data_IF_556292528826
#
_entry.id   IF_556292528826
#
_cell.length_a   1.000
_cell.length_b   1.000
_cell.length_c   1.000
_cell.angle_alpha   90.00
_cell.angle_beta   90.00
_cell.angle_gamma   90.00
#
_symmetry.space_group_name_H-M   'P 1'
#
loop_
_entity.id
_entity.type
_entity.pdbx_description
1 polymer ?
#
# COMPACT_ATOMS: atom_id res chain seq x y z
N UNK A 1 11.09 20.67 -31.07
CA UNK A 1 10.52 18.90 -30.67
C UNK A 1 12.24 18.15 -31.67
N UNK A 2 13.40 17.66 -30.93
CA UNK A 2 14.27 17.56 -31.60
C UNK A 2 14.33 15.91 -32.36
N UNK A 3 14.60 15.83 -33.17
CA UNK A 3 15.12 14.42 -34.07
C UNK A 3 15.41 13.13 -33.20
N UNK A 4 15.06 13.28 -31.33
CA UNK A 4 15.23 11.85 -31.06
C UNK A 4 14.21 11.35 -30.43
N UNK A 5 12.88 12.35 -30.63
CA UNK A 5 11.58 11.79 -30.32
C UNK A 5 10.97 11.34 -31.22
N UNK A 6 11.08 11.08 -32.07
CA UNK A 6 11.16 10.35 -33.77
C UNK A 6 11.37 9.38 -33.24
N UNK A 7 12.54 9.25 -33.60
CA UNK A 7 13.41 7.80 -33.78
C UNK A 7 13.57 6.95 -32.55
N UNK A 8 13.24 7.25 -31.34
CA UNK A 8 12.35 6.24 -30.59
C UNK A 8 11.01 5.90 -30.25
N UNK A 9 10.31 6.57 -30.85
CA UNK A 9 8.79 6.12 -31.45
C UNK A 9 8.74 5.54 -32.62
N UNK A 10 9.45 5.42 -33.58
CA UNK A 10 9.91 4.42 -34.62
C UNK A 10 10.35 3.33 -34.08
N UNK A 11 11.36 3.56 -33.02
CA UNK A 11 11.52 1.64 -32.73
C UNK A 11 11.20 1.30 -31.34
N UNK A 12 10.65 1.98 -31.06
CA UNK A 12 10.08 1.15 -29.52
C UNK A 12 8.47 1.29 -29.73
N UNK A 13 7.63 1.90 -30.59
CA UNK A 13 6.39 2.24 -30.76
C UNK A 13 5.76 3.04 -30.15
N UNK A 14 4.54 4.34 -30.32
CA UNK A 14 4.88 5.30 -29.57
C UNK A 14 4.47 4.87 -28.36
N UNK A 15 5.90 6.14 -26.87
CA UNK A 15 5.87 5.95 -25.71
C UNK A 15 4.94 6.22 -24.82
N UNK A 16 4.08 5.05 -24.46
CA UNK A 16 3.44 5.05 -23.54
C UNK A 16 4.04 5.79 -21.90
N UNK A 17 3.86 6.75 -21.42
CA UNK A 17 4.72 7.12 -20.20
C UNK A 17 3.39 6.77 -19.00
N UNK A 18 3.97 5.56 -18.33
CA UNK A 18 2.96 5.43 -16.95
C UNK A 18 2.39 6.66 -16.17
N UNK A 19 0.93 6.48 -16.39
CA UNK A 19 0.54 7.24 -15.68
C UNK A 19 -0.23 6.91 -14.06
N UNK A 20 0.21 7.51 -13.02
CA UNK A 20 0.00 7.18 -11.68
C UNK A 20 -1.53 7.45 -11.37
N UNK A 21 -1.92 5.81 -10.91
CA UNK A 21 -3.13 6.08 -10.64
C UNK A 21 -3.63 5.57 -9.33
N UNK A 22 -2.26 5.35 -8.71
CA UNK A 22 -2.25 5.85 -7.00
C UNK A 22 -1.39 6.65 -6.60
N UNK A 23 -0.87 7.33 -5.40
CA UNK A 23 -0.15 7.23 -4.89
C UNK A 23 -0.41 7.67 -3.50
N UNK A 24 0.87 7.25 -2.42
CA UNK A 24 1.08 7.36 -1.12
C UNK A 24 1.63 8.30 -0.69
N UNK A 25 1.73 9.60 -0.12
CA UNK A 25 2.59 10.51 0.38
C UNK A 25 2.76 10.33 1.98
N UNK A 26 3.80 10.24 2.62
CA UNK A 26 3.81 9.61 3.87
C UNK A 26 5.07 10.76 4.86
N UNK A 27 4.86 10.41 5.36
CA UNK A 27 6.41 11.39 6.77
C UNK A 27 5.98 10.37 8.32
N UNK A 28 7.39 10.12 8.70
CA UNK A 28 7.62 9.45 9.58
C UNK A 28 8.58 10.22 10.48
N UNK A 29 7.87 10.33 11.76
CA UNK A 29 7.72 11.40 12.39
C UNK A 29 8.05 10.56 13.83
N UNK A 30 9.30 10.94 14.75
CA UNK A 30 9.46 10.72 16.28
C UNK A 30 8.78 11.09 17.53
N UNK A 31 7.85 10.43 18.11
CA UNK A 31 6.92 11.14 19.37
C UNK A 31 6.20 9.94 20.03
N UNK A 32 6.23 10.69 21.24
CA UNK A 32 5.47 9.93 22.57
C UNK A 32 4.30 10.04 22.91
N UNK A 33 3.39 10.92 22.14
CA UNK A 33 2.64 11.23 22.27
C UNK A 33 1.44 9.73 22.64
N UNK A 34 0.96 9.94 23.52
CA UNK A 34 -0.59 9.62 23.82
C UNK A 34 -1.86 9.62 22.84
N UNK A 35 -2.07 9.25 21.53
CA UNK A 35 -3.35 9.52 20.60
C UNK A 35 -4.17 9.09 21.44
N UNK A 36 -4.75 8.22 22.56
CA UNK A 36 -6.02 7.75 23.41
C UNK A 36 -6.30 9.35 23.84
N UNK A 37 -5.85 10.30 24.32
CA UNK A 37 -5.79 11.43 25.08
C UNK A 37 -6.90 12.24 24.08
N UNK A 38 -6.67 11.86 22.61
CA UNK A 38 -7.57 12.81 21.98
C UNK A 38 -8.86 12.08 21.40
N UNK A 39 -10.14 13.04 21.90
CA UNK A 39 -11.44 12.39 21.87
C UNK A 39 -11.68 12.37 20.33
N UNK A 40 -12.76 12.29 19.85
CA UNK A 40 -13.13 11.48 17.82
C UNK A 40 -13.33 12.79 17.61
N UNK A 41 -14.12 14.15 18.39
CA UNK A 41 -14.13 15.17 18.45
C UNK A 41 -13.48 16.09 17.91
N UNK A 42 -11.82 15.94 18.06
CA UNK A 42 -10.54 16.91 17.81
C UNK A 42 -10.33 16.53 16.51
N UNK A 43 -10.50 14.95 16.03
CA UNK A 43 -10.44 14.55 14.74
C UNK A 43 -10.97 15.05 13.28
N UNK A 44 -10.52 16.23 13.17
CA UNK A 44 -11.19 17.01 12.02
C UNK A 44 -10.83 16.21 10.89
N UNK A 45 -11.85 15.63 9.90
CA UNK A 45 -11.83 15.01 8.68
C UNK A 45 -12.69 15.17 7.76
N UNK A 46 -12.83 15.23 6.40
CA UNK A 46 -13.62 15.39 5.42
C UNK A 46 -14.22 14.12 5.12
N UNK A 47 -13.80 12.94 5.77
CA UNK A 47 -14.42 11.57 5.66
C UNK A 47 -15.00 11.36 6.77
N UNK A 48 -15.94 10.63 6.95
CA UNK A 48 -17.11 10.50 8.14
C UNK A 48 -16.64 8.96 8.44
N UNK A 49 -15.74 8.49 7.74
CA UNK A 49 -15.58 7.41 8.02
C UNK A 49 -14.00 7.50 9.08
N UNK A 50 -13.95 6.53 10.12
CA UNK A 50 -12.98 6.15 10.87
C UNK A 50 -12.40 5.32 11.52
N UNK A 51 -11.63 4.61 11.72
CA UNK A 51 -11.57 3.10 12.68
C UNK A 51 -10.27 3.19 13.56
N UNK A 52 -9.90 2.77 14.30
CA UNK A 52 -9.48 2.56 15.54
C UNK A 52 -8.39 1.49 15.63
N UNK A 53 -7.31 1.17 15.95
CA UNK A 53 -6.45 -0.38 16.05
C UNK A 53 -6.31 -0.39 17.12
N UNK A 54 -6.09 -1.34 17.63
CA UNK A 54 -5.45 -1.67 19.00
C UNK A 54 -4.69 -2.85 19.25
N UNK A 55 -3.10 -3.27 19.37
CA UNK A 55 -2.58 -4.31 20.30
C UNK A 55 -2.43 -4.44 20.76
N UNK A 56 -3.20 -5.56 21.98
CA UNK A 56 -3.47 -5.94 23.69
C UNK A 56 -3.53 -4.72 24.40
N UNK A 57 -4.57 -3.81 23.94
CA UNK A 57 -5.35 -3.03 25.05
C UNK A 57 -3.98 -1.67 24.20
N UNK A 58 -2.77 -1.36 23.85
CA UNK A 58 -2.31 -0.47 23.18
C UNK A 58 -2.82 0.18 21.90
N UNK A 59 -2.95 1.38 21.85
CA UNK A 59 -3.53 2.40 20.90
C UNK A 59 -1.93 1.61 19.60
N UNK A 60 -2.64 1.60 18.59
CA UNK A 60 -1.59 1.14 16.93
C UNK A 60 -2.05 2.16 15.82
N UNK A 61 -2.78 2.47 15.85
CA UNK A 61 -3.31 3.43 14.61
C UNK A 61 -4.42 3.58 14.27
N UNK A 62 -5.05 4.57 13.61
CA UNK A 62 -6.23 5.17 13.37
C UNK A 62 -5.58 5.32 11.31
N UNK A 63 -7.35 4.52 10.77
CA UNK A 63 -7.37 4.89 9.41
C UNK A 63 -8.87 5.98 9.21
N UNK A 64 -8.66 6.60 8.38
CA UNK A 64 -9.57 7.78 8.41
C UNK A 64 -9.98 7.75 6.39
N UNK A 65 -11.04 7.30 5.93
CA UNK A 65 -11.94 7.32 4.56
C UNK A 65 -11.30 5.99 4.33
N UNK A 66 -10.54 5.00 4.73
CA UNK A 66 -10.89 3.64 4.04
C UNK A 66 -11.84 3.11 3.20
N UNK A 67 -11.30 2.62 2.38
CA UNK A 67 -11.80 2.32 1.45
C UNK A 67 -12.17 3.18 -0.26
N UNK A 68 -11.66 4.69 0.54
CA UNK A 68 -12.07 5.40 -0.82
C UNK A 68 -11.08 6.10 -1.25
N UNK A 69 -11.73 7.04 -2.52
CA UNK A 69 -10.22 7.61 -3.24
C UNK A 69 -9.10 8.62 -2.53
N UNK A 70 -9.51 9.32 -0.96
CA UNK A 70 -8.45 9.87 -0.41
C UNK A 70 -9.08 9.12 0.96
N UNK A 71 -7.76 8.48 1.50
CA UNK A 71 -7.88 8.11 3.00
C UNK A 71 -6.44 8.77 3.57
N UNK A 72 -6.35 8.46 5.05
CA UNK A 72 -5.12 8.18 5.85
C UNK A 72 -5.07 7.16 6.65
N UNK A 73 -4.17 6.80 6.85
CA UNK A 73 -3.45 6.22 8.32
C UNK A 73 -2.20 6.82 8.85
N UNK A 74 -2.49 6.58 10.37
CA UNK A 74 -1.70 7.29 11.17
C UNK A 74 -1.35 6.16 12.04
N UNK A 75 -0.12 5.71 12.42
CA UNK A 75 0.12 4.24 13.07
C UNK A 75 1.41 3.89 13.17
N UNK A 76 1.44 3.64 14.43
CA UNK A 76 2.93 2.91 15.24
C UNK A 76 3.72 1.80 13.82
N UNK A 77 4.66 2.86 13.05
CA UNK A 77 5.60 2.31 12.54
C UNK A 77 6.69 1.38 12.94
N UNK A 78 7.02 1.76 14.47
CA UNK A 78 8.02 0.70 14.75
C UNK A 78 7.29 -0.65 14.98
N UNK A 79 6.28 -0.57 15.30
CA UNK A 79 5.72 -2.20 15.54
C UNK A 79 5.07 -2.27 14.44
N UNK A 80 5.19 -2.20 13.00
CA UNK A 80 4.74 -2.66 11.75
C UNK A 80 6.20 -2.96 11.36
N UNK A 81 7.47 -2.06 11.63
CA UNK A 81 9.02 -2.84 11.31
C UNK A 81 9.24 -4.50 11.50
N UNK A 82 9.47 -4.40 12.50
CA UNK A 82 9.32 -5.68 13.71
C UNK A 82 8.53 -6.62 13.13
N UNK A 83 7.30 -6.45 13.11
CA UNK A 83 6.24 -7.91 12.17
C UNK A 83 6.80 -8.02 10.74
N UNK A 84 7.40 -6.82 9.71
CA UNK A 84 7.13 -7.12 8.32
C UNK A 84 8.66 -7.11 8.16
N UNK A 85 9.94 -7.26 9.00
CA UNK A 85 11.11 -7.24 8.79
C UNK A 85 12.11 -6.58 8.03
N UNK A 86 11.65 -5.11 8.23
CA UNK A 86 11.79 -3.96 7.19
C UNK A 86 12.64 -3.34 7.86
N UNK A 87 13.52 -3.74 8.16
CA UNK A 87 14.63 -3.33 9.37
C UNK A 87 15.88 -1.94 8.77
N UNK A 88 15.70 -1.61 7.62
CA UNK A 88 16.03 -0.81 6.47
C UNK A 88 15.63 0.50 7.05
N UNK A 89 14.52 0.35 7.54
CA UNK A 89 13.83 2.00 8.07
C UNK A 89 14.81 2.70 9.45
N UNK A 90 15.24 1.47 9.99
CA UNK A 90 15.59 1.77 11.33
C UNK A 90 16.88 2.70 11.46
N UNK A 91 17.96 2.44 9.91
CA UNK A 91 19.09 2.92 9.19
C UNK A 91 18.61 4.27 8.93
N UNK A 92 17.86 4.39 8.03
CA UNK A 92 17.06 6.03 7.87
C UNK A 92 16.41 6.92 8.92
N UNK A 93 15.95 6.30 9.40
CA UNK A 93 15.63 7.00 10.86
C UNK A 93 16.98 7.51 11.50
N UNK A 94 17.34 6.64 12.06
CA UNK A 94 18.88 7.14 12.22
C UNK A 94 19.99 8.22 11.87
N UNK A 95 20.14 8.21 10.61
CA UNK A 95 20.46 8.97 9.64
C UNK A 95 19.46 10.21 9.79
N UNK A 96 18.52 10.31 10.22
CA UNK A 96 17.44 11.16 10.26
C UNK A 96 17.40 12.05 11.76
N UNK A 97 18.37 11.02 12.64
CA UNK A 97 18.32 11.99 14.17
C UNK A 97 17.34 11.18 15.18
N UNK A 98 17.34 9.61 14.84
CA UNK A 98 16.20 8.94 15.74
C UNK A 98 17.25 8.47 16.84
N UNK A 99 16.81 8.11 18.33
CA UNK A 99 17.25 7.54 18.97
C UNK A 99 17.54 6.33 19.10
N UNK A 100 16.29 5.45 18.54
CA UNK A 100 16.34 3.92 18.08
C UNK A 100 15.35 3.44 19.47
N UNK A 101 14.60 4.65 20.08
CA UNK A 101 14.00 4.32 21.30
C UNK A 101 12.94 4.77 21.12
N UNK A 102 12.45 6.35 20.89
CA UNK A 102 11.08 6.81 20.62
C UNK A 102 10.41 6.23 19.63
N UNK A 103 9.29 6.40 19.92
CA UNK A 103 8.43 5.48 18.56
C UNK A 103 8.23 6.62 17.61
N UNK A 104 8.52 5.78 16.49
CA UNK A 104 8.40 6.12 15.22
C UNK A 104 6.90 5.76 14.83
N UNK A 105 5.96 6.83 14.83
CA UNK A 105 4.61 7.10 14.33
C UNK A 105 4.88 7.49 12.68
N UNK A 106 4.08 6.85 11.55
CA UNK A 106 3.92 7.23 10.10
C UNK A 106 2.58 7.97 9.91
N UNK A 107 1.90 8.96 9.55
CA UNK A 107 1.15 9.80 8.94
C UNK A 107 1.27 9.98 7.55
N UNK A 108 0.53 8.61 6.97
CA UNK A 108 0.28 8.61 5.47
C UNK A 108 -1.27 8.95 4.48
N UNK A 109 -1.09 9.38 3.55
CA UNK A 109 -2.28 9.34 2.71
C UNK A 109 -2.05 9.16 1.45
N UNK A 110 -2.95 8.54 1.27
CA UNK A 110 -3.24 7.60 0.16
C UNK A 110 -4.43 8.02 -0.95
N UNK A 111 -4.08 8.92 -1.88
CA UNK A 111 -4.95 9.08 -3.26
C UNK A 111 -4.59 8.45 -4.73
N UNK A 112 -6.19 8.01 -4.96
CA UNK A 112 -6.43 7.18 -6.02
C UNK A 112 -7.27 7.18 -6.82
N UNK A 113 -7.51 7.34 -8.34
CA UNK A 113 -8.08 7.46 -9.21
C UNK A 113 -8.86 9.50 -9.31
N UNK A 114 -9.49 9.89 -9.06
CA UNK A 114 -10.21 10.92 -9.48
C UNK A 114 -9.47 12.22 -8.96
N UNK A 115 -9.08 12.02 -7.19
CA UNK A 115 -7.97 12.92 -6.59
C UNK A 115 -6.60 12.68 -6.90
N UNK A 116 -5.96 11.79 -7.92
CA UNK A 116 -4.73 11.51 -8.70
C UNK A 116 -4.94 12.84 -9.69
N UNK A 117 -5.85 12.70 -10.20
CA UNK A 117 -6.35 13.90 -11.54
C UNK A 117 -6.58 15.01 -11.42
N UNK A 118 -7.32 15.42 -10.24
CA UNK A 118 -7.71 16.37 -9.85
C UNK A 118 -6.83 17.15 -8.90
N UNK A 119 -5.59 16.55 -8.42
CA UNK A 119 -4.44 17.40 -7.95
C UNK A 119 -3.17 17.24 -9.01
N UNK A 120 -3.51 17.24 -9.81
CA UNK A 120 -2.22 17.00 -11.27
C UNK A 120 -1.31 16.07 -10.93
N UNK A 121 -1.28 15.14 -10.24
CA UNK A 121 -0.32 14.05 -9.60
C UNK A 121 -0.40 12.50 -11.30
N UNK A 122 -1.01 12.81 -12.20
CA UNK A 122 -0.98 11.42 -13.21
C UNK A 122 0.74 11.45 -13.99
N UNK A 123 1.30 12.56 -13.93
CA UNK A 123 2.58 12.15 -14.87
C UNK A 123 3.47 12.39 -13.15
N UNK A 124 4.85 11.88 -13.78
CA UNK A 124 5.68 11.68 -12.80
C UNK A 124 6.56 13.31 -11.99
N UNK A 125 6.74 14.10 -13.74
CA UNK A 125 6.95 15.61 -13.16
C UNK A 125 6.13 16.30 -12.67
N UNK A 126 4.74 16.32 -12.95
CA UNK A 126 3.90 17.02 -11.89
C UNK A 126 3.25 16.49 -10.42
N UNK A 127 3.72 15.15 -10.17
CA UNK A 127 3.64 14.93 -8.92
C UNK A 127 4.68 15.60 -7.95
N UNK A 128 6.22 15.79 -8.66
CA UNK A 128 7.41 16.41 -7.68
C UNK A 128 6.64 17.70 -7.61
N UNK A 129 6.07 18.51 -8.77
CA UNK A 129 5.77 19.69 -8.96
C UNK A 129 4.64 20.08 -7.69
N UNK A 130 4.02 19.43 -7.50
CA UNK A 130 2.80 19.03 -6.65
C UNK A 130 2.56 19.14 -5.20
N UNK A 131 3.79 17.56 -5.33
CA UNK A 131 3.63 17.10 -3.65
C UNK A 131 3.35 17.76 -2.39
N UNK A 132 3.87 18.99 -2.45
CA UNK A 132 4.16 20.05 -1.34
C UNK A 132 2.65 20.10 -1.20
N UNK A 133 1.97 21.18 -2.21
CA UNK A 133 0.88 21.56 -1.83
C UNK A 133 -0.13 20.30 -1.64
N UNK A 134 -0.18 19.20 -2.57
CA UNK A 134 -1.07 18.20 -1.83
C UNK A 134 -0.45 17.71 -0.59
N UNK A 135 0.44 17.66 0.42
CA UNK A 135 0.56 17.58 1.64
C UNK A 135 -0.12 18.60 2.34
N UNK A 136 -0.11 19.80 2.33
CA UNK A 136 -0.53 20.98 2.64
C UNK A 136 -2.27 20.68 2.76
N UNK A 137 -3.05 20.73 1.64
CA UNK A 137 -4.01 20.10 1.64
C UNK A 137 -4.50 19.21 2.56
N UNK A 138 -3.81 18.15 1.99
CA UNK A 138 -3.98 16.70 3.00
C UNK A 138 -4.28 16.97 4.31
N UNK A 139 -2.98 17.37 5.15
CA UNK A 139 -3.13 17.40 6.33
C UNK A 139 -3.50 19.11 6.99
N UNK A 140 -3.75 19.83 6.25
CA UNK A 140 -4.26 21.19 6.47
C UNK A 140 -5.90 21.32 6.77
N UNK A 141 -6.64 20.59 5.40
CA UNK A 141 -7.79 20.62 4.99
C UNK A 141 -8.65 19.32 5.16
N UNK A 142 -7.94 18.19 4.75
CA UNK A 142 -8.71 16.55 4.49
C UNK A 142 -8.94 16.17 5.68
N UNK A 143 -7.53 15.94 6.17
CA UNK A 143 -7.60 15.62 7.72
C UNK A 143 -6.02 16.51 8.74
N UNK A 144 -7.03 16.63 10.06
CA UNK A 144 -6.06 17.39 11.42
C UNK A 144 -6.75 17.05 12.67
N UNK A 145 -6.00 17.28 13.09
CA UNK A 145 -5.95 17.55 14.53
C UNK A 145 -6.34 18.72 15.55
N UNK A 146 -7.05 19.14 16.32
CA UNK A 146 -7.53 20.34 16.85
C UNK A 146 -7.50 20.16 18.41
N UNK A 147 -7.47 21.37 19.34
CA UNK A 147 -7.99 20.81 21.03
C UNK A 147 -9.41 21.70 21.21
N UNK A 148 -9.51 20.68 21.21
CA UNK A 148 -11.22 21.56 22.02
C UNK A 148 -11.04 22.34 22.37
N UNK A 149 -11.41 23.64 22.29
CA UNK A 149 -11.75 24.77 22.87
C UNK A 149 -13.65 25.64 23.44
N UNK A 150 -14.26 24.19 23.47
CA UNK A 150 -15.51 24.81 23.32
C UNK A 150 -16.34 25.35 22.50
N UNK A 151 -15.81 26.20 21.43
CA UNK A 151 -16.28 26.58 20.06
C UNK A 151 -17.32 25.39 19.31
N UNK A 152 -18.36 26.10 19.07
CA UNK A 152 -19.09 25.11 17.72
C UNK A 152 -18.47 24.16 16.55
N UNK A 153 -17.76 25.41 15.99
CA UNK A 153 -17.19 25.66 14.72
C UNK A 153 -15.68 25.33 14.83
N UNK A 154 -15.76 23.53 14.56
CA UNK A 154 -14.41 23.02 14.85
C UNK A 154 -13.21 23.79 13.93
N UNK A 155 -13.64 23.98 13.11
CA UNK A 155 -12.17 24.95 12.06
C UNK A 155 -11.77 26.41 12.77
N UNK A 156 -12.74 26.53 14.08
CA UNK A 156 -11.68 27.62 14.51
C UNK A 156 -11.21 27.23 16.53
N UNK A 157 -11.20 25.62 16.26
CA UNK A 157 -9.96 24.85 17.45
C UNK A 157 -8.56 25.32 16.68
N UNK A 158 -8.17 25.73 18.19
CA UNK A 158 -6.38 25.36 17.48
C UNK A 158 -5.97 24.11 16.81
N UNK A 159 -4.74 24.40 15.99
CA UNK A 159 -4.50 23.53 15.54
C UNK A 159 -3.52 22.36 16.72
N UNK A 160 -3.75 21.13 16.66
CA UNK A 160 -2.60 20.60 18.02
C UNK A 160 -0.94 20.69 17.69
N UNK A 161 -0.53 20.96 18.35
CA UNK A 161 0.82 21.42 18.54
C UNK A 161 1.77 20.16 17.25
N UNK A 162 1.56 19.20 17.35
CA UNK A 162 2.53 17.82 16.68
C UNK A 162 1.76 17.97 15.05
N UNK A 163 0.65 18.50 15.27
CA UNK A 163 -0.12 18.99 13.70
C UNK A 163 0.29 20.08 12.92
N UNK A 164 0.86 21.08 14.06
CA UNK A 164 1.13 22.56 12.76
C UNK A 164 2.55 21.56 12.48
N UNK A 165 3.34 20.83 12.83
CA UNK A 165 4.91 20.61 12.96
C UNK A 165 4.38 19.21 11.53
N UNK A 166 3.39 18.47 11.47
CA UNK A 166 3.19 17.90 10.28
C UNK A 166 2.88 18.77 9.23
N UNK A 167 2.09 19.92 9.19
CA UNK A 167 1.67 20.39 8.51
C UNK A 167 3.19 21.40 8.01
N UNK A 168 4.04 21.48 8.98
CA UNK A 168 5.24 22.35 8.01
C UNK A 168 6.11 21.77 7.27
N UNK A 169 5.90 20.42 6.95
CA UNK A 169 6.69 19.54 6.07
C UNK A 169 6.49 19.72 4.70
N UNK A 170 7.76 19.86 4.28
CA UNK A 170 7.84 20.23 2.94
C UNK A 170 8.77 18.83 2.56
N UNK A 171 8.37 18.52 1.18
CA UNK A 171 9.03 17.30 0.67
C UNK A 171 10.19 17.96 -0.22
N UNK A 172 11.28 18.09 -0.31
CA UNK A 172 12.45 18.48 -0.75
C UNK A 172 13.49 17.82 -1.74
N UNK A 173 12.28 17.43 -2.86
CA UNK A 173 12.60 16.38 -4.01
C UNK A 173 13.70 16.71 -4.63
N UNK A 174 14.60 18.07 -4.17
CA UNK A 174 15.31 18.45 -5.71
C UNK A 174 16.47 17.92 -5.97
N UNK A 175 17.11 17.01 -6.76
CA UNK A 175 18.25 15.82 -7.23
C UNK A 175 18.14 14.99 -5.73
N UNK A 176 16.88 14.25 -6.26
CA UNK A 176 17.19 12.92 -5.09
C UNK A 176 18.16 12.13 -5.25
N UNK A 177 19.32 11.18 -4.82
CA UNK A 177 19.48 10.29 -5.26
C UNK A 177 19.14 9.75 -5.81
N UNK A 178 19.81 8.44 -7.04
CA UNK A 178 19.35 7.84 -7.78
C UNK A 178 18.27 6.91 -6.93
N UNK A 179 17.06 6.54 -7.11
CA UNK A 179 16.48 5.54 -7.03
C UNK A 179 17.14 4.04 -6.80
N UNK A 180 17.98 3.50 -5.57
CA UNK A 180 18.10 2.48 -5.40
C UNK A 180 17.21 1.30 -5.78
N UNK A 181 17.09 0.53 -6.73
CA UNK A 181 15.93 -0.58 -6.87
C UNK A 181 16.91 -1.41 -5.54
N UNK A 182 16.14 -1.53 -4.51
CA UNK A 182 16.06 -2.81 -3.69
C UNK A 182 15.38 -4.23 -4.20
N UNK A 183 15.87 -4.74 -4.69
CA UNK A 183 15.04 -6.34 -5.30
C UNK A 183 14.97 -7.07 -4.20
N UNK A 184 14.14 -6.48 -3.22
CA UNK A 184 13.55 -7.66 -2.75
C UNK A 184 13.33 -9.11 -3.58
N UNK A 185 13.34 -10.17 -3.39
CA UNK A 185 13.05 -10.98 -4.15
C UNK A 185 11.31 -11.19 -3.84
N UNK A 186 10.46 -11.00 -4.62
CA UNK A 186 9.22 -10.80 -4.36
C UNK A 186 8.09 -12.13 -4.29
N UNK A 187 9.51 -13.04 -4.59
CA UNK A 187 8.67 -14.42 -4.46
C UNK A 187 9.07 -14.97 -3.22
N UNK A 188 7.67 -15.33 -2.45
CA UNK A 188 7.25 -16.07 -0.98
C UNK A 188 8.15 -17.37 -0.89
N UNK A 189 8.98 -17.43 0.01
CA UNK A 189 10.11 -18.43 0.43
C UNK A 189 9.30 -19.71 -0.26
N UNK A 190 10.51 -20.96 -0.78
CA UNK A 190 9.74 -22.22 -0.58
C UNK A 190 9.16 -22.64 0.70
N UNK A 191 9.45 -22.57 1.72
CA UNK A 191 9.02 -23.00 2.76
C UNK A 191 7.46 -22.84 2.77
N UNK A 192 7.27 -21.62 2.92
CA UNK A 192 5.65 -21.05 2.71
C UNK A 192 5.37 -21.27 1.98
N UNK A 193 5.32 -21.13 0.97
CA UNK A 193 4.57 -22.04 -0.11
C UNK A 193 4.37 -23.85 -0.16
N UNK A 194 5.22 -24.12 0.57
CA UNK A 194 4.73 -25.63 0.83
C UNK A 194 3.84 -25.52 2.03
N UNK A 195 4.31 -25.37 3.18
CA UNK A 195 3.31 -25.26 4.24
C UNK A 195 1.55 -24.49 3.93
N UNK A 196 1.88 -23.39 3.63
CA UNK A 196 0.26 -22.92 3.43
C UNK A 196 -0.22 -23.54 1.99
N UNK A 197 0.19 -24.25 1.21
CA UNK A 197 -0.38 -24.85 0.25
C UNK A 197 -1.37 -26.46 0.96
N UNK A 198 -0.17 -26.96 1.73
CA UNK A 198 -0.21 -28.31 2.05
C UNK A 198 -1.30 -28.30 3.81
N UNK A 199 -1.26 -26.99 4.27
CA UNK A 199 -2.25 -26.53 4.93
C UNK A 199 -3.78 -26.69 4.79
N UNK A 200 -3.96 -25.75 3.50
CA UNK A 200 -5.13 -25.79 3.05
C UNK A 200 -5.71 -27.31 2.19
N UNK A 201 -4.70 -28.08 1.55
CA UNK A 201 -5.38 -29.23 1.32
C UNK A 201 -5.62 -30.35 2.46
N UNK A 202 -4.54 -29.96 3.46
CA UNK A 202 -5.15 -30.79 4.34
C UNK A 202 -6.32 -31.12 5.42
N UNK A 203 -6.42 -29.92 5.32
CA UNK A 203 -8.16 -29.34 6.08
C UNK A 203 -9.20 -29.62 5.63
N UNK A 204 -9.04 -29.42 3.90
CA UNK A 204 -10.22 -29.31 3.10
C UNK A 204 -10.19 -31.42 3.56
N UNK A 205 -9.09 -31.96 2.92
CA UNK A 205 -9.13 -33.62 3.71
C UNK A 205 -9.61 -34.01 4.36
N UNK A 206 -9.32 -33.56 5.82
CA UNK A 206 -10.03 -33.45 7.20
C UNK A 206 -11.82 -33.32 6.88
N UNK A 207 -11.47 -32.29 6.80
CA UNK A 207 -13.51 -31.75 6.34
C UNK A 207 -14.04 -32.81 5.54
N UNK A 208 -13.72 -33.26 4.21
CA UNK A 208 -14.22 -34.14 3.60
C UNK A 208 -14.34 -35.58 3.91
N UNK A 209 -13.55 -35.87 4.98
CA UNK A 209 -12.70 -37.73 5.17
C UNK A 209 -12.13 -38.06 4.33
N UNK A 210 -11.31 -37.67 3.39
CA UNK A 210 -10.08 -38.11 2.84
C UNK A 210 -9.13 -38.35 3.41
N UNK A 211 -8.29 -38.96 3.09
CA UNK A 211 -7.17 -40.19 3.58
C UNK A 211 -6.44 -40.13 2.16
N UNK A 212 -6.64 -39.52 1.05
CA UNK A 212 -5.74 -40.15 -0.06
C UNK A 212 -5.91 -38.44 -0.90
N UNK A 213 -4.28 -37.77 -0.85
CA UNK A 213 -3.91 -36.74 -1.11
C UNK A 213 -4.79 -36.76 -2.91
N UNK A 214 -4.07 -37.74 -3.89
CA UNK A 214 -4.45 -37.49 -5.08
C UNK A 214 -5.71 -37.93 -5.46
N UNK A 215 -6.95 -38.47 -4.63
CA UNK A 215 -8.50 -38.18 -4.80
C UNK A 215 -8.84 -36.75 -3.92
N UNK A 216 -7.73 -36.53 -2.76
CA UNK A 216 -8.28 -34.91 -2.35
C UNK A 216 -8.41 -33.53 -3.33
N UNK A 217 -6.79 -33.73 -4.20
CA UNK A 217 -6.72 -33.04 -5.18
C UNK A 217 -7.48 -32.70 -6.22
N UNK A 218 -8.21 -33.77 -6.58
CA UNK A 218 -9.35 -33.84 -8.12
C UNK A 218 -10.88 -33.45 -7.63
N UNK A 219 -10.64 -33.89 -6.51
CA UNK A 219 -11.88 -33.57 -5.58
C UNK A 219 -12.55 -32.10 -5.28
N UNK A 220 -11.08 -31.51 -4.73
CA UNK A 220 -11.22 -29.82 -4.53
C UNK A 220 -11.04 -28.96 -5.85
N UNK A 221 -10.59 -29.94 -6.91
CA UNK A 221 -10.90 -28.99 -8.39
C UNK A 221 -11.80 -29.02 -9.14
N UNK A 222 -13.18 -30.51 -8.47
CA UNK A 222 -14.11 -30.60 -9.35
C UNK A 222 -14.92 -29.41 -8.82
N UNK A 223 -14.89 -29.48 -6.72
CA UNK A 223 -15.38 -28.85 -6.10
C UNK A 223 -15.31 -27.28 -6.17
N UNK A 224 -14.27 -26.82 -6.63
CA UNK A 224 -14.03 -25.33 -7.05
C UNK A 224 -14.45 -24.69 -8.35
N UNK A 225 -14.63 -25.83 -9.55
CA UNK A 225 -15.23 -25.70 -11.00
C UNK A 225 -16.78 -25.69 -10.20
N UNK A 226 -17.42 -26.38 -9.74
CA UNK A 226 -18.80 -26.16 -9.27
C UNK A 226 -18.79 -24.58 -8.45
N UNK A 227 -18.12 -24.69 -7.54
CA UNK A 227 -18.43 -23.32 -6.76
C UNK A 227 -18.39 -22.09 -7.77
N UNK A 228 -17.73 -22.63 -8.36
CA UNK A 228 -17.85 -20.94 -9.37
C UNK A 228 -18.88 -20.74 -10.35
N UNK A 229 -19.47 -22.13 -10.99
CA UNK A 229 -20.27 -22.19 -12.21
C UNK A 229 -21.96 -21.62 -10.64
N UNK A 230 -22.30 -22.04 -9.77
CA UNK A 230 -23.13 -21.72 -8.61
C UNK A 230 -23.25 -20.19 -7.77
N UNK A 231 -21.53 -19.67 -8.05
CA UNK A 231 -21.13 -18.38 -7.53
C UNK A 231 -21.68 -17.34 -8.53
N UNK A 232 -22.67 -16.47 -8.52
CA UNK A 232 -22.88 -14.96 -9.16
C UNK A 232 -21.90 -14.12 -9.05
N UNK A 233 -21.04 -14.69 -8.21
CA UNK A 233 -19.55 -13.35 -8.87
C UNK A 233 -19.23 -13.71 -10.02
N UNK A 234 -19.54 -12.69 -10.82
CA UNK A 234 -19.32 -12.04 -11.61
C UNK A 234 -17.86 -12.23 -12.50
N UNK A 235 -16.92 -12.98 -11.95
CA UNK A 235 -15.53 -12.31 -12.25
C UNK A 235 -14.95 -13.80 -12.79
N UNK A 236 -15.44 -14.80 -12.46
CA UNK A 236 -14.96 -16.03 -13.02
C UNK A 236 -15.84 -17.12 -12.80
N UNK A 237 -15.61 -17.86 -14.21
CA UNK A 237 -16.68 -18.70 -14.82
C UNK A 237 -16.51 -20.37 -14.75
N UNK A 238 -15.02 -20.40 -14.18
CA UNK A 238 -14.04 -21.89 -13.62
C UNK A 238 -13.09 -21.80 -12.60
N UNK A 239 -12.62 -22.59 -12.07
CA UNK A 239 -11.57 -22.59 -11.16
C UNK A 239 -10.01 -22.43 -12.28
N UNK A 240 -10.47 -23.32 -13.72
CA UNK A 240 -8.93 -22.85 -14.45
C UNK A 240 -9.06 -20.92 -14.99
N UNK A 241 -10.26 -20.35 -14.68
CA UNK A 241 -10.24 -18.85 -15.14
C UNK A 241 -9.73 -18.45 -13.89
N UNK A 242 -10.34 -18.30 -12.90
CA UNK A 242 -9.32 -18.12 -11.64
C UNK A 242 -7.62 -18.23 -11.07
N UNK A 243 -7.50 -19.88 -11.80
CA UNK A 243 -6.39 -19.82 -11.64
C UNK A 243 -5.06 -18.81 -12.46
N UNK A 244 -5.90 -19.04 -13.83
CA UNK A 244 -4.91 -18.11 -14.95
C UNK A 244 -4.62 -16.76 -14.69
N UNK A 245 -5.91 -16.10 -14.55
CA UNK A 245 -6.48 -14.56 -14.18
C UNK A 245 -5.34 -14.66 -12.71
N UNK A 246 -4.91 -15.42 -12.35
CA UNK A 246 -3.97 -14.97 -10.68
C UNK A 246 -2.81 -15.87 -10.65
N UNK A 247 -2.14 -16.39 -11.74
CA UNK A 247 -1.04 -16.77 -12.41
C UNK A 247 -0.85 -15.17 -13.17
N UNK A 248 -0.71 -14.43 -13.88
CA UNK A 248 -0.76 -13.71 -14.59
C UNK A 248 -0.55 -12.36 -13.53
N UNK A 249 -1.95 -12.12 -12.82
CA UNK A 249 -1.12 -10.99 -11.58
C UNK A 249 -0.15 -11.44 -10.75
N UNK A 250 0.55 -12.60 -10.50
CA UNK A 250 1.67 -13.40 -9.62
C UNK A 250 3.02 -13.08 -10.36
N UNK A 251 2.65 -13.54 -11.83
CA UNK A 251 4.01 -13.52 -12.72
C UNK A 251 4.62 -11.53 -12.83
N UNK A 252 3.28 -10.92 -12.84
CA UNK A 252 3.56 -9.57 -13.16
C UNK A 252 4.51 -9.07 -11.55
N UNK A 253 3.80 -9.29 -10.26
CA UNK A 253 4.15 -8.93 -9.18
C UNK A 253 5.51 -9.95 -8.83
N UNK A 254 5.82 -10.83 -9.08
CA UNK A 254 7.39 -11.96 -8.52
C UNK A 254 8.06 -11.13 -9.55
N UNK A 255 8.12 -10.38 -10.54
CA UNK A 255 9.50 -10.05 -11.47
C UNK A 255 10.27 -11.05 -11.50
N UNK A 256 9.52 -12.45 -11.82
CA UNK A 256 10.66 -13.83 -12.63
C UNK A 256 11.20 -12.92 -13.82
N UNK A 257 12.48 -13.46 -14.14
CA UNK A 257 12.87 -13.20 -15.47
C UNK A 257 12.23 -14.03 -16.31
N UNK A 258 11.53 -13.77 -17.70
CA UNK A 258 11.80 -14.06 -19.03
C UNK A 258 12.84 -15.09 -19.27
N UNK A 259 12.36 -16.44 -19.16
CA UNK A 259 13.49 -16.93 -19.81
C UNK A 259 13.07 -17.24 -21.47
N UNK A 260 13.97 -16.54 -22.00
CA UNK A 260 13.79 -16.63 -23.58
C UNK A 260 14.49 -17.83 -23.67
N UNK A 261 13.06 -18.69 -24.23
CA UNK A 261 13.49 -20.08 -25.05
C UNK A 261 14.62 -19.66 -26.14
N UNK A 262 15.90 -19.79 -25.87
CA UNK A 262 16.62 -20.39 -26.93
C UNK A 262 16.71 -21.63 -27.08
N UNK A 263 15.27 -22.00 -28.78
CA UNK A 263 15.23 -22.90 -29.52
C UNK A 263 16.49 -23.01 -30.08
N UNK A 264 17.54 -23.54 -29.80
CA UNK A 264 18.73 -24.20 -30.73
C UNK A 264 18.06 -24.83 -31.96
N UNK A 265 18.11 -24.62 -33.02
CA UNK A 265 17.97 -25.40 -34.39
C UNK A 265 19.34 -25.16 -34.81
N UNK A 266 20.29 -26.00 -34.67
CA UNK A 266 21.56 -26.77 -35.65
C UNK A 266 21.48 -27.86 -35.41
N UNK A 267 20.84 -28.48 -37.34
CA UNK A 267 20.94 -29.40 -38.10
C UNK A 267 21.78 -28.12 -39.15
#
# INVERSE_FOLDING_TARGET
>A
MGLSDSLVAELVGKPCFPRISRVDICVDFACDIDWSFFKDNQWCCRSGRKAIYHDRDKLTGFTFGAGGEFSARLYDKTEETKNSKKDFFNDVWRESGWDSETTIWRLEFQLRQAPVKEFGLLEPNEFMDNINAVWEYAAGKWLNLRYDNGDKNRSRWPLALVWEDLLSVRFNLKNPPPAKRLSVESVPNREWLIIYNLGGLTSYMAANGIDDIEHAFNRFMADADEFFKETRRQDFSSALDYIDAKLEEKRTRFCMPRKHSKEQGDE
#
